data_IF_551776588687
#
_entry.id   IF_551776588687
#
_cell.length_a   1.000
_cell.length_b   1.000
_cell.length_c   1.000
_cell.angle_alpha   90.00
_cell.angle_beta   90.00
_cell.angle_gamma   90.00
#
_symmetry.space_group_name_H-M   'P 1'
#
loop_
_entity.id
_entity.type
_entity.pdbx_description
1 polymer ?
#
# COMPACT_ATOMS: atom_id res chain seq x y z
N UNK A 1 7.67 -20.95 6.91
CA UNK A 1 7.40 -20.40 6.28
C UNK A 1 6.58 -19.37 6.97
N UNK A 2 5.81 -18.08 6.94
CA UNK A 2 4.94 -17.28 7.71
C UNK A 2 3.59 -17.72 7.10
N UNK A 3 3.26 -17.93 6.21
CA UNK A 3 1.99 -18.94 5.51
C UNK A 3 2.46 -19.80 5.03
N UNK A 4 2.10 -21.20 5.54
CA UNK A 4 1.69 -22.63 4.95
C UNK A 4 0.73 -22.69 3.86
N UNK A 5 1.10 -23.34 2.96
CA UNK A 5 0.30 -23.35 1.63
C UNK A 5 -1.14 -23.92 1.46
N UNK A 6 -1.66 -23.83 2.68
CA UNK A 6 -3.23 -24.53 3.25
C UNK A 6 -3.59 -23.26 4.13
N UNK A 7 -2.96 -22.09 4.60
CA UNK A 7 -3.52 -21.22 5.24
C UNK A 7 -4.20 -20.18 4.29
N UNK A 8 -5.12 -19.52 4.56
CA UNK A 8 -5.99 -18.18 3.84
C UNK A 8 -4.89 -17.50 3.81
N UNK A 9 -4.96 -16.52 2.96
CA UNK A 9 -3.91 -15.46 3.08
C UNK A 9 -4.37 -13.97 3.66
N UNK A 10 -3.75 -13.21 4.08
CA UNK A 10 -3.46 -12.25 4.65
C UNK A 10 -4.87 -11.24 4.33
N UNK A 11 -6.23 -10.71 5.15
CA UNK A 11 -6.87 -10.16 4.35
C UNK A 11 -6.18 -8.59 4.28
N UNK A 12 -6.69 -7.82 3.57
CA UNK A 12 -6.30 -6.03 3.65
C UNK A 12 -6.22 -5.74 4.32
N UNK A 13 -7.50 -5.99 5.39
CA UNK A 13 -7.81 -5.36 6.60
C UNK A 13 -6.72 -5.46 8.00
N UNK A 14 -6.26 -6.92 7.96
CA UNK A 14 -4.80 -7.20 8.54
C UNK A 14 -4.22 -6.65 8.57
N UNK A 15 -3.64 -6.55 7.53
CA UNK A 15 -2.27 -5.76 6.74
C UNK A 15 -2.41 -4.34 7.18
N UNK A 16 -3.78 -3.76 7.06
CA UNK A 16 -3.70 -2.00 7.12
C UNK A 16 -3.96 -1.94 9.17
N UNK A 17 -4.00 -2.93 9.60
CA UNK A 17 -4.32 -2.93 11.49
C UNK A 17 -2.76 -1.97 11.70
N UNK A 18 -3.59 -1.17 12.47
CA UNK A 18 -1.82 -1.03 13.26
C UNK A 18 -0.62 0.14 12.43
N UNK A 19 -1.40 0.33 10.98
CA UNK A 19 -0.61 0.75 10.15
C UNK A 19 -0.90 2.42 9.85
N UNK A 20 0.24 3.63 10.10
CA UNK A 20 -0.31 4.63 9.37
C UNK A 20 0.86 4.79 8.49
N UNK A 21 0.65 5.50 7.03
CA UNK A 21 0.77 5.87 5.67
C UNK A 21 0.93 7.02 5.59
N UNK A 22 1.36 8.07 4.84
CA UNK A 22 0.94 8.98 4.44
C UNK A 22 1.48 9.05 2.81
N UNK A 23 0.40 8.95 1.95
CA UNK A 23 0.47 8.81 0.56
C UNK A 23 0.35 10.49 -0.37
N UNK A 24 1.81 10.67 -0.59
CA UNK A 24 1.33 12.41 -1.12
C UNK A 24 1.62 12.53 -2.85
N UNK A 25 0.69 12.60 -3.79
CA UNK A 25 0.94 12.58 -4.77
C UNK A 25 0.72 13.69 -5.56
N UNK A 26 1.38 14.34 -6.39
CA UNK A 26 1.56 15.59 -7.11
C UNK A 26 0.96 15.41 -8.54
N UNK A 27 -0.21 15.61 -9.14
CA UNK A 27 -0.80 15.45 -10.06
C UNK A 27 -0.91 16.89 -10.94
N UNK A 28 -0.63 17.19 -11.73
CA UNK A 28 -1.20 18.33 -12.72
C UNK A 28 -2.13 18.51 -13.00
N UNK A 29 -3.28 17.70 -13.35
CA UNK A 29 -4.83 18.09 -13.72
C UNK A 29 -5.59 16.89 -12.22
N UNK A 30 -5.28 17.36 -10.95
CA UNK A 30 -6.37 16.39 -10.21
C UNK A 30 -7.74 16.59 -10.54
N UNK A 31 -8.21 15.75 -10.22
CA UNK A 31 -9.83 15.49 -10.93
C UNK A 31 -10.16 14.91 -9.28
N UNK A 32 -11.51 15.77 -8.43
CA UNK A 32 -11.76 15.55 -7.00
C UNK A 32 -13.29 15.16 -7.45
N UNK A 33 -14.22 14.51 -6.56
CA UNK A 33 -15.44 13.81 -7.11
C UNK A 33 -16.34 15.84 -6.44
N UNK A 34 -15.87 16.21 -5.75
CA UNK A 34 -16.44 17.53 -5.55
C UNK A 34 -15.56 18.63 -5.38
N UNK A 35 -16.21 19.53 -3.98
CA UNK A 35 -15.41 20.59 -3.98
C UNK A 35 -14.43 21.24 -2.86
N UNK A 36 -14.79 19.81 -2.04
CA UNK A 36 -14.09 19.94 -0.57
C UNK A 36 -12.87 18.85 -1.01
N UNK A 37 -12.29 18.48 -2.30
CA UNK A 37 -11.56 17.67 -2.22
C UNK A 37 -11.09 16.53 -1.64
N UNK A 38 -11.90 15.73 -0.94
CA UNK A 38 -12.10 14.75 -0.65
C UNK A 38 -11.84 13.04 -0.71
N UNK A 39 -11.96 13.11 -2.18
CA UNK A 39 -11.58 12.18 -3.05
C UNK A 39 -11.18 12.32 -4.56
N UNK A 40 -10.04 11.78 -4.55
CA UNK A 40 -8.79 11.65 -6.10
C UNK A 40 -9.37 10.71 -6.47
N UNK A 41 -9.84 11.26 -7.86
CA UNK A 41 -10.93 10.67 -8.67
C UNK A 41 -10.14 10.73 -10.30
N UNK A 42 -8.61 10.37 -9.86
CA UNK A 42 -7.67 10.24 -10.79
C UNK A 42 -7.19 8.69 -11.02
N UNK A 43 -7.74 7.76 -12.54
CA UNK A 43 -7.17 6.67 -12.15
C UNK A 43 -5.64 6.20 -12.67
N UNK A 44 -5.38 7.29 -13.43
CA UNK A 44 -3.61 8.10 -13.44
C UNK A 44 -3.13 7.78 -12.45
N UNK A 45 -3.38 8.40 -11.42
CA UNK A 45 -2.66 8.50 -10.17
C UNK A 45 -2.86 7.03 -9.38
N UNK A 46 -3.77 6.28 -9.15
CA UNK A 46 -4.34 5.05 -8.75
C UNK A 46 -3.40 4.12 -9.36
N UNK A 47 -2.76 3.92 -10.71
CA UNK A 47 -2.31 3.48 -11.79
C UNK A 47 -0.95 3.93 -11.08
N UNK A 48 -0.64 4.56 -10.99
CA UNK A 48 0.61 5.26 -10.80
C UNK A 48 1.33 4.77 -9.32
N UNK A 49 0.29 5.25 -8.03
CA UNK A 49 1.03 5.11 -6.77
C UNK A 49 1.03 3.37 -6.71
N UNK A 50 -0.02 2.99 -7.41
CA UNK A 50 0.03 1.23 -7.29
C UNK A 50 1.15 0.89 -8.20
N UNK A 51 1.79 1.22 -8.86
CA UNK A 51 2.96 0.71 -9.63
C UNK A 51 4.12 0.70 -8.77
N UNK A 52 4.27 1.91 -8.12
CA UNK A 52 5.50 2.39 -7.22
C UNK A 52 5.33 1.48 -6.04
N UNK A 53 4.19 1.59 -5.56
CA UNK A 53 4.31 0.83 -4.17
C UNK A 53 3.98 -0.80 -4.66
N UNK A 54 3.67 -1.29 -5.54
CA UNK A 54 4.29 -2.32 -5.75
C UNK A 54 5.52 -2.91 -5.98
N UNK A 55 6.37 -2.04 -6.71
CA UNK A 55 8.01 -2.32 -7.34
C UNK A 55 8.79 -1.82 -5.92
N UNK A 56 8.25 -1.10 -5.30
CA UNK A 56 9.42 0.07 -4.34
C UNK A 56 8.78 -0.86 -2.86
N UNK A 57 7.60 -1.24 -2.27
CA UNK A 57 7.54 -2.47 -1.24
C UNK A 57 8.41 -3.48 -0.90
N UNK A 58 8.16 -4.32 -2.38
CA UNK A 58 8.80 -5.77 -2.15
C UNK A 58 10.63 -5.49 -2.42
N UNK A 59 10.88 -4.29 -2.87
CA UNK A 59 12.47 -4.21 -2.71
C UNK A 59 12.68 -3.79 -1.71
N UNK A 60 12.07 -3.36 -1.09
CA UNK A 60 12.25 -2.74 0.54
C UNK A 60 12.02 -3.56 1.70
N UNK A 61 11.36 -4.58 1.28
CA UNK A 61 11.47 -5.82 2.15
C UNK A 61 11.95 -6.51 2.04
N UNK A 62 13.00 -7.35 0.74
CA UNK A 62 13.65 -7.80 0.41
C UNK A 62 15.02 -7.72 0.90
N UNK A 63 15.16 -6.19 1.26
CA UNK A 63 16.56 -5.60 1.93
C UNK A 63 16.27 -5.75 3.61
N UNK A 64 15.06 -5.91 3.43
CA UNK A 64 14.58 -5.16 5.03
C UNK A 64 14.08 -6.79 5.52
N UNK A 65 14.51 -7.56 5.95
CA UNK A 65 13.75 -8.76 5.91
C UNK A 65 13.57 -9.00 7.53
N UNK A 66 14.27 -8.41 8.08
CA UNK A 66 13.90 -8.25 10.07
C UNK A 66 12.53 -7.34 10.18
N UNK A 67 12.74 -6.59 9.19
CA UNK A 67 11.35 -5.34 9.38
C UNK A 67 10.54 -5.62 9.08
N UNK A 68 10.21 -6.96 7.82
CA UNK A 68 9.34 -7.43 7.33
C UNK A 68 8.68 -9.01 8.21
N UNK A 69 9.55 -9.35 9.37
CA UNK A 69 9.56 -10.19 9.69
C UNK A 69 8.56 -9.93 11.44
N UNK A 70 9.08 -8.57 12.11
CA UNK A 70 8.24 -8.23 12.88
C UNK A 70 7.25 -7.57 12.43
N UNK A 71 6.83 -7.21 11.00
CA UNK A 71 5.37 -6.20 10.67
C UNK A 71 4.31 -8.15 10.58
N UNK A 72 4.90 -9.08 10.34
CA UNK A 72 4.20 -10.07 10.38
C UNK A 72 4.30 -11.06 11.46
N UNK A 73 4.72 -10.72 12.43
CA UNK A 73 4.83 -11.06 13.70
C UNK A 73 3.87 -10.43 14.60
N UNK A 74 3.26 -9.28 14.55
CA UNK A 74 2.43 -8.41 15.11
C UNK A 74 0.95 -9.63 14.84
#
# INVERSE_FOLDING_TARGET
GILKEKDSNFAGADIRNGMTAIISIKHREPRFEGQTKTKLDNPDAAKATGKVTGDQIVLYFDRNVEMLKKVLSC
#
